data_IF_344156985670
#
_entry.id   IF_344156985670
#
_cell.length_a   1.000
_cell.length_b   1.000
_cell.length_c   1.000
_cell.angle_alpha   90.00
_cell.angle_beta   90.00
_cell.angle_gamma   90.00
#
_symmetry.space_group_name_H-M   'P 1'
#
loop_
_entity.id
_entity.type
_entity.pdbx_description
1 polymer ?
#
# COMPACT_ATOMS: atom_id res chain seq x y z
N UNK A 1 1.02 -8.62 1.35
CA UNK A 1 0.17 -7.50 0.45
C UNK A 1 0.75 -7.17 -0.73
N UNK A 2 0.31 -6.44 -1.97
CA UNK A 2 0.95 -6.18 -2.94
C UNK A 2 0.47 -5.10 -3.62
N UNK A 3 0.40 -3.76 -3.41
CA UNK A 3 0.65 -2.45 -3.95
C UNK A 3 0.66 -2.56 -5.54
N UNK A 4 -0.24 -1.92 -6.10
CA UNK A 4 -0.73 -1.76 -7.89
C UNK A 4 -1.05 -0.21 -7.73
N UNK A 5 -0.40 0.13 -9.03
CA UNK A 5 -1.09 1.56 -9.99
C UNK A 5 -1.50 1.72 -11.33
N UNK A 6 -2.24 1.85 -11.98
CA UNK A 6 -2.09 2.29 -13.47
C UNK A 6 -0.95 2.36 -13.99
N UNK A 7 0.47 3.14 -13.20
CA UNK A 7 1.10 3.97 -13.61
C UNK A 7 2.37 3.11 -12.29
N UNK A 8 3.36 3.05 -12.74
CA UNK A 8 4.04 2.88 -11.85
C UNK A 8 5.27 3.90 -11.08
N UNK A 9 5.03 5.07 -10.48
CA UNK A 9 5.58 6.14 -10.13
C UNK A 9 6.68 5.91 -9.09
N UNK A 10 7.53 6.76 -8.40
CA UNK A 10 8.36 6.45 -7.43
C UNK A 10 7.78 6.51 -5.98
N UNK A 11 7.67 5.30 -4.93
CA UNK A 11 7.29 5.83 -4.15
C UNK A 11 7.38 7.44 -3.33
N UNK A 12 6.32 7.82 -2.71
CA UNK A 12 6.09 9.22 -2.06
C UNK A 12 7.17 8.79 -0.94
N UNK A 13 8.27 9.87 -1.12
CA UNK A 13 9.46 9.64 0.34
C UNK A 13 8.80 9.77 2.06
N UNK A 14 7.77 10.22 1.89
CA UNK A 14 6.77 10.81 3.44
C UNK A 14 6.33 9.47 3.92
N UNK A 15 6.19 8.79 2.88
CA UNK A 15 5.59 7.29 2.94
C UNK A 15 6.06 5.92 3.65
N UNK A 16 7.79 6.26 3.48
CA UNK A 16 8.77 5.36 3.62
C UNK A 16 8.62 5.91 5.29
N UNK A 17 9.10 7.43 5.30
CA UNK A 17 9.35 7.96 6.76
C UNK A 17 8.10 7.54 8.20
N UNK A 18 6.93 7.85 7.40
CA UNK A 18 5.59 7.59 7.90
C UNK A 18 5.62 5.66 8.51
N UNK A 19 5.85 4.89 7.75
CA UNK A 19 6.64 3.70 8.02
C UNK A 19 8.06 3.56 9.32
N UNK A 20 8.90 4.01 8.81
CA UNK A 20 9.63 4.28 9.64
C UNK A 20 9.39 4.61 11.25
N UNK A 21 8.62 5.68 10.92
CA UNK A 21 8.17 6.07 12.75
C UNK A 21 7.30 5.20 13.14
N UNK A 22 6.47 4.60 12.16
CA UNK A 22 5.46 3.34 13.19
C UNK A 22 6.24 2.11 13.45
N UNK A 23 7.55 1.99 13.27
CA UNK A 23 8.70 1.09 13.85
C UNK A 23 9.15 -0.17 12.54
N UNK A 24 8.70 -0.13 11.49
CA UNK A 24 9.41 -0.85 10.10
C UNK A 24 10.61 -0.74 10.25
N UNK A 25 11.25 -1.57 9.77
CA UNK A 25 12.63 -0.88 9.02
C UNK A 25 12.49 -1.10 7.68
N UNK A 26 13.08 0.05 7.38
CA UNK A 26 12.67 0.37 5.35
C UNK A 26 14.20 0.74 5.60
N UNK A 27 14.43 -0.27 4.12
CA UNK A 27 15.88 -0.35 3.59
C UNK A 27 15.46 -0.30 2.02
N UNK A 28 16.21 0.54 1.12
CA UNK A 28 16.22 1.21 -0.58
C UNK A 28 17.20 -0.44 -0.53
N UNK A 29 16.38 -1.42 -1.50
CA UNK A 29 17.47 -2.51 -2.33
C UNK A 29 17.56 -1.90 -3.72
N UNK A 30 17.23 -1.05 -4.28
CA UNK A 30 17.28 -0.66 -5.77
C UNK A 30 16.89 1.02 -5.98
N UNK A 31 18.17 1.60 -5.90
CA UNK A 31 18.53 3.32 -6.03
C UNK A 31 18.02 3.64 -7.36
N UNK A 32 16.51 3.08 -8.38
CA UNK A 32 16.06 3.91 -9.71
C UNK A 32 14.97 5.07 -9.50
N UNK A 33 14.95 4.92 -10.78
CA UNK A 33 13.27 6.00 -10.47
C UNK A 33 12.14 5.05 -9.65
N UNK A 34 12.33 4.35 -10.10
CA UNK A 34 11.06 3.88 -9.40
C UNK A 34 11.53 2.94 -8.28
N UNK A 35 12.38 3.51 -7.25
CA UNK A 35 12.74 2.41 -5.95
C UNK A 35 12.66 1.48 -5.33
N UNK A 36 13.10 0.32 -5.15
CA UNK A 36 12.54 -1.11 -4.43
C UNK A 36 12.61 -0.86 -3.02
N UNK A 37 12.15 -0.91 -2.42
CA UNK A 37 11.83 -0.58 -0.13
C UNK A 37 11.99 -2.51 0.23
N UNK A 38 13.07 -2.76 0.85
CA UNK A 38 12.92 -3.96 1.73
C UNK A 38 12.21 -3.51 2.75
N UNK A 39 10.74 -4.09 3.45
CA UNK A 39 10.11 -3.35 4.47
C UNK A 39 10.31 -5.04 5.68
N UNK A 40 10.67 -4.87 6.83
CA UNK A 40 10.64 -5.05 8.00
C UNK A 40 9.92 -5.31 9.04
N UNK A 41 9.47 -5.82 9.60
CA UNK A 41 8.46 -5.97 10.73
C UNK A 41 8.52 -6.73 11.98
N UNK A 42 9.84 -7.87 10.94
CA UNK A 42 10.32 -8.04 12.64
C UNK A 42 11.59 -8.63 12.08
N UNK A 43 12.83 -9.05 13.22
CA UNK A 43 14.13 -9.75 12.69
C UNK A 43 13.99 -10.84 12.32
N UNK A 44 13.36 -11.78 11.97
CA UNK A 44 13.60 -12.82 11.45
C UNK A 44 12.63 -13.59 10.40
N UNK A 45 11.60 -12.45 10.26
CA UNK A 45 10.38 -12.31 9.13
C UNK A 45 11.15 -12.22 7.88
N UNK A 46 10.91 -12.85 6.63
CA UNK A 46 11.38 -12.17 5.52
C UNK A 46 10.41 -10.99 5.39
N UNK A 47 11.04 -9.56 4.44
CA UNK A 47 10.41 -8.70 4.16
C UNK A 47 9.63 -8.55 3.28
N UNK A 48 8.97 -7.54 3.24
CA UNK A 48 7.84 -7.44 2.04
C UNK A 48 8.41 -6.26 1.07
N UNK A 49 8.41 -6.70 0.47
CA UNK A 49 9.15 -6.20 -1.17
C UNK A 49 7.77 -5.43 -1.28
N UNK A 50 8.06 -3.90 -1.89
CA UNK A 50 7.39 -2.88 -1.81
C UNK A 50 8.22 -1.83 -2.82
N UNK A 51 7.59 -1.61 -4.12
CA UNK A 51 7.77 -0.91 -5.03
C UNK A 51 6.46 -0.40 -6.05
N UNK A 52 6.35 0.19 -6.39
CA UNK A 52 5.34 0.64 -7.51
C UNK A 52 5.57 -0.19 -8.65
N UNK A 53 3.93 -0.70 -9.19
CA UNK A 53 3.86 -1.39 -10.32
C UNK A 53 2.54 -1.32 -11.01
N UNK A 54 2.31 -2.28 -12.13
CA UNK A 54 1.34 -2.38 -12.85
C UNK A 54 0.65 -3.50 -12.25
N UNK A 55 -1.08 -3.24 -12.55
CA UNK A 55 -2.02 -4.70 -12.10
C UNK A 55 -1.22 -5.49 -13.12
N UNK A 56 -1.08 -5.77 -14.00
CA UNK A 56 -0.77 -6.44 -14.87
C UNK A 56 1.14 -7.34 -14.99
N UNK A 57 1.66 -6.86 -13.94
CA UNK A 57 3.03 -7.48 -13.48
C UNK A 57 3.60 -8.81 -13.08
N UNK A 58 3.93 -9.57 -13.60
CA UNK A 58 4.34 -10.93 -13.55
C UNK A 58 5.08 -10.95 -11.72
N UNK A 59 5.14 -10.11 -10.98
CA UNK A 59 5.43 -10.03 -9.58
C UNK A 59 3.88 -10.17 -9.37
N UNK A 60 2.75 -9.94 -9.77
CA UNK A 60 1.43 -10.01 -8.40
C UNK A 60 0.59 -11.52 -9.11
N UNK A 61 0.30 -11.83 -7.93
CA UNK A 61 -0.58 -13.47 -8.05
C UNK A 61 -1.52 -13.41 -8.97
N UNK A 62 -1.66 -14.13 -9.85
CA UNK A 62 -2.79 -14.83 -10.87
C UNK A 62 -3.73 -15.18 -10.66
N UNK A 63 -3.92 -15.40 -9.61
CA UNK A 63 -5.47 -16.26 -8.98
C UNK A 63 -5.45 -16.20 -7.17
N UNK A 64 -6.54 -16.80 -6.58
CA UNK A 64 -6.15 -16.87 -5.41
C UNK A 64 -6.02 -15.89 -4.65
N UNK A 65 -6.11 -14.62 -4.75
CA UNK A 65 -5.84 -13.24 -3.77
C UNK A 65 -7.26 -12.31 -3.96
N UNK A 66 -6.84 -11.95 -2.68
CA UNK A 66 -7.81 -10.94 -2.18
C UNK A 66 -7.18 -9.48 -2.73
N UNK A 67 -8.24 -8.81 -3.38
CA UNK A 67 -8.05 -7.25 -4.09
C UNK A 67 -8.95 -6.57 -2.51
N UNK A 68 -7.74 -5.35 -2.33
CA UNK A 68 -8.38 -4.33 -1.33
C UNK A 68 -8.16 -3.33 -2.55
N UNK A 69 -9.11 -2.21 -2.44
CA UNK A 69 -9.34 -1.19 -3.34
C UNK A 69 -9.21 -0.11 -2.44
N UNK A 70 -8.21 1.10 -2.34
CA UNK A 70 -8.04 2.07 -1.61
C UNK A 70 -8.81 3.60 -2.06
N UNK A 71 -8.50 3.64 -3.55
CA UNK A 71 -9.05 4.56 -4.18
C UNK A 71 -10.56 4.86 -3.93
N UNK A 72 -10.62 6.38 -3.77
CA UNK A 72 -12.26 6.71 -3.33
C UNK A 72 -13.00 7.18 -5.13
N UNK A 73 -12.37 7.11 -6.08
CA UNK A 73 -12.64 6.99 -7.22
C UNK A 73 -13.29 5.36 -7.73
N UNK A 74 -12.85 4.81 -6.99
CA UNK A 74 -12.70 3.50 -7.60
C UNK A 74 -14.26 2.74 -8.09
N UNK A 75 -14.84 3.17 -7.35
CA UNK A 75 -16.74 2.32 -7.23
C UNK A 75 -16.99 2.87 -9.16
N UNK A 76 -16.98 3.91 -9.83
CA UNK A 76 -17.23 4.01 -11.27
C UNK A 76 -16.19 3.64 -12.32
N UNK A 77 -15.49 3.09 -11.79
CA UNK A 77 -14.23 2.64 -13.26
C UNK A 77 -13.36 1.58 -12.39
N UNK A 78 -13.81 0.57 -11.25
CA UNK A 78 -12.58 -0.17 -10.93
C UNK A 78 -12.27 -1.16 -12.11
N UNK A 79 -11.00 -1.31 -12.71
CA UNK A 79 -10.69 -2.29 -13.89
C UNK A 79 -11.32 -4.19 -12.94
N UNK A 80 -11.58 -4.62 -14.14
CA UNK A 80 -11.95 -6.04 -13.70
C UNK A 80 -10.92 -6.64 -13.26
N UNK A 81 -10.18 -6.84 -11.97
CA UNK A 81 -9.31 -8.00 -11.37
C UNK A 81 -9.77 -9.23 -12.05
N UNK A 82 -8.84 -9.46 -12.77
CA UNK A 82 -9.07 -11.43 -12.81
C UNK A 82 -8.08 -12.02 -12.06
N UNK A 83 -8.82 -12.95 -11.50
CA UNK A 83 -7.85 -14.21 -10.30
C UNK A 83 -8.26 -13.81 -9.11
N UNK A 84 -8.85 -12.57 -8.61
CA UNK A 84 -9.54 -12.03 -7.62
C UNK A 84 -10.74 -12.92 -7.02
N UNK A 85 -10.50 -13.57 -5.71
CA UNK A 85 -11.49 -13.98 -4.81
C UNK A 85 -12.57 -13.39 -4.70
N UNK A 86 -11.94 -12.27 -3.47
CA UNK A 86 -12.30 -10.89 -3.32
C UNK A 86 -12.41 -9.52 -3.53
N UNK A 87 -13.24 -8.64 -3.51
CA UNK A 87 -12.83 -7.26 -3.82
C UNK A 87 -13.22 -6.83 -2.60
N UNK A 88 -12.48 -5.84 -1.91
CA UNK A 88 -12.76 -5.23 -0.62
C UNK A 88 -12.61 -3.99 -0.92
N UNK A 89 -13.51 -2.66 -1.11
CA UNK A 89 -13.22 -1.56 -1.17
C UNK A 89 -13.18 -0.59 0.19
N UNK A 90 -12.18 -0.19 0.01
CA UNK A 90 -12.07 0.62 1.47
C UNK A 90 -11.25 1.64 1.12
N UNK A 91 -12.22 2.60 0.78
CA UNK A 91 -11.64 4.02 0.20
C UNK A 91 -11.01 4.75 1.85
N UNK A 92 -9.94 5.73 1.09
CA UNK A 92 -9.09 6.36 2.29
C UNK A 92 -9.06 8.09 1.14
N UNK A 93 -9.01 9.06 2.06
CA UNK A 93 -8.78 10.40 1.21
C UNK A 93 -7.07 10.08 1.55
N UNK A 94 -6.85 10.74 0.35
CA UNK A 94 -5.43 10.78 -0.15
C UNK A 94 -4.65 11.74 0.45
N UNK A 95 -4.03 11.60 1.48
CA UNK A 95 -3.03 12.67 2.63
C UNK A 95 -2.36 13.40 1.50
N UNK A 96 -2.00 13.40 0.26
CA UNK A 96 -1.39 14.43 -0.86
C UNK A 96 -2.12 15.49 -0.63
N UNK A 97 -3.35 16.12 -0.64
CA UNK A 97 -3.87 17.05 -0.31
C UNK A 97 -3.54 18.30 0.89
N UNK A 98 -2.26 17.68 1.16
CA UNK A 98 -1.48 18.17 2.31
C UNK A 98 -0.47 18.37 2.27
N UNK A 99 0.65 17.98 0.58
CA UNK A 99 1.84 17.69 0.48
C UNK A 99 1.94 19.41 0.29
N UNK A 100 3.21 19.73 0.94
CA UNK A 100 3.64 20.91 1.11
C UNK A 100 3.53 21.89 1.73
N UNK A 101 2.27 21.16 2.72
CA UNK A 101 1.79 21.91 4.03
C UNK A 101 2.45 21.58 5.51
N UNK A 102 2.24 22.34 6.27
CA UNK A 102 3.14 22.05 8.07
C UNK A 102 2.33 20.72 8.41
N UNK A 103 1.19 20.59 7.89
CA UNK A 103 0.38 19.07 8.27
C UNK A 103 0.29 17.63 7.52
N UNK A 104 1.42 18.03 6.82
CA UNK A 104 1.63 17.31 5.77
C UNK A 104 2.13 15.63 6.73
N UNK A 105 3.51 15.28 7.35
CA UNK A 105 3.23 14.55 8.79
C UNK A 105 2.56 14.11 9.61
N UNK A 106 1.70 14.87 9.94
CA UNK A 106 0.53 14.95 10.93
C UNK A 106 -0.59 13.80 10.34
N UNK A 107 -0.83 14.49 8.88
CA UNK A 107 -1.92 13.67 7.61
C UNK A 107 -1.82 12.16 7.25
N UNK A 108 -0.20 12.17 6.84
CA UNK A 108 0.30 10.76 6.47
C UNK A 108 0.42 9.77 7.70
N UNK A 109 0.55 10.51 8.91
CA UNK A 109 0.73 9.62 10.04
C UNK A 109 -0.62 9.18 10.46
N UNK A 110 -1.58 9.91 10.43
CA UNK A 110 -3.54 9.79 10.29
C UNK A 110 -3.62 8.91 9.72
N UNK A 111 -3.61 8.97 8.62
CA UNK A 111 -3.68 8.01 7.16
C UNK A 111 -3.52 6.83 7.35
N UNK A 112 -2.06 6.65 7.61
CA UNK A 112 -1.45 5.09 7.74
C UNK A 112 -2.05 4.52 8.81
N UNK A 113 -2.66 5.45 10.23
CA UNK A 113 -2.94 4.16 11.29
C UNK A 113 -4.67 4.19 11.23
N UNK A 114 -5.51 5.29 10.35
CA UNK A 114 -6.50 4.77 9.21
C UNK A 114 -6.55 3.53 8.51
N UNK A 115 -5.69 3.45 7.67
CA UNK A 115 -5.39 2.33 7.01
C UNK A 115 -4.85 1.03 7.46
N UNK A 116 -4.12 1.04 8.67
CA UNK A 116 -3.75 -0.27 9.48
C UNK A 116 -5.07 -0.66 10.17
N UNK A 117 -6.19 0.06 10.85
CA UNK A 117 -7.13 -0.22 11.68
C UNK A 117 -8.23 -0.40 10.58
N UNK A 118 -8.24 -0.10 9.33
CA UNK A 118 -9.32 -0.96 8.73
C UNK A 118 -8.87 -2.35 8.04
N UNK A 119 -7.57 -2.27 7.80
CA UNK A 119 -6.87 -3.99 7.57
C UNK A 119 -6.72 -4.64 8.22
N UNK A 120 -6.67 -4.38 9.51
CA UNK A 120 -6.58 -5.08 10.94
C UNK A 120 -7.73 -5.54 10.84
N UNK A 121 -9.04 -4.73 10.75
CA UNK A 121 -10.67 -5.18 10.67
C UNK A 121 -10.74 -6.13 9.78
N UNK A 122 -10.76 -6.17 8.98
CA UNK A 122 -10.41 -6.96 7.17
C UNK A 122 -10.08 -7.92 7.52
N UNK A 123 -8.94 -8.22 7.83
CA UNK A 123 -8.35 -9.15 8.42
C UNK A 123 -9.22 -10.16 9.30
N UNK A 124 -9.33 -8.99 10.92
CA UNK A 124 -9.75 -10.50 11.89
C UNK A 124 -11.63 -10.60 11.16
N UNK A 125 -11.96 -10.02 9.97
CA UNK A 125 -13.25 -10.66 9.58
C UNK A 125 -12.99 -12.09 8.58
N UNK A 126 -12.04 -11.96 8.11
CA UNK A 126 -11.39 -12.97 7.71
C UNK A 126 -11.10 -14.68 8.26
N UNK A 127 -11.41 -14.25 9.57
CA UNK A 127 -11.09 -15.54 10.58
C UNK A 127 -12.81 -15.67 11.20
N UNK A 128 -13.43 -16.73 9.88
CA UNK A 128 -14.17 -17.83 9.97
C UNK A 128 -14.69 -18.80 8.94
#
# INVERSE_FOLDING_TARGET
>A
MLFWSTEATALFPVVAQTLENSGFKINKIAETDNPIYSIKYSDNSHPVIGFSKKLDSDFNPKALFAAVMTCSQADNGCPFIAGAEKRIPVTFEDPKAFDNTPQQIEKYEERSLQIATELFYVFSQIAK
#
